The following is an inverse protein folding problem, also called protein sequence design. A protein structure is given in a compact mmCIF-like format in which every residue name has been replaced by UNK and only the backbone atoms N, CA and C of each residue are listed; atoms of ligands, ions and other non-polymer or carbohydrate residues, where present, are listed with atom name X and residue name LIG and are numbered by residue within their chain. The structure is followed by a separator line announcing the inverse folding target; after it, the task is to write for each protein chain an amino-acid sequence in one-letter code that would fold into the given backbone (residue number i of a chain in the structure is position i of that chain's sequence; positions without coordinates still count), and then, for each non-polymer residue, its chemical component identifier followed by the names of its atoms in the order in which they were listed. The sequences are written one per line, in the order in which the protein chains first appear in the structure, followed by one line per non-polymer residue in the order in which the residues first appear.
data_IF_036464970190
#
_entry.id   IF_036464970190
#
_cell.length_a   1.000
_cell.length_b   1.000
_cell.length_c   1.000
_cell.angle_alpha   90.00
_cell.angle_beta   90.00
_cell.angle_gamma   90.00
#
_symmetry.space_group_name_H-M   'P 1'
#
loop_
_entity.id
_entity.type
_entity.pdbx_description
1 polymer ?
#
# COMPACT_ATOMS: atom_id res chain seq x y z
N UNK A 1 12.88 -10.05 24.34
CA UNK A 1 11.38 -10.49 25.04
C UNK A 1 10.58 -9.42 25.08
N UNK A 2 10.02 -8.31 24.07
CA UNK A 2 9.29 -7.53 24.16
C UNK A 2 8.23 -8.47 23.14
N UNK A 3 7.17 -8.15 24.06
CA UNK A 3 5.87 -8.61 23.41
C UNK A 3 5.36 -7.48 22.90
N UNK A 4 5.10 -7.11 21.26
CA UNK A 4 4.00 -5.71 21.11
C UNK A 4 3.11 -6.74 20.71
N UNK A 5 2.40 -7.21 21.33
CA UNK A 5 0.74 -7.56 21.45
C UNK A 5 0.33 -6.07 21.48
N UNK A 6 0.04 -6.37 19.93
CA UNK A 6 -0.94 -5.48 19.00
C UNK A 6 -2.15 -5.89 20.24
N UNK A 7 -2.86 -4.85 20.67
CA UNK A 7 -4.04 -4.89 21.63
C UNK A 7 -5.24 -4.60 20.34
N UNK A 8 -5.22 -6.08 20.00
CA UNK A 8 -6.55 -5.48 18.93
C UNK A 8 -7.88 -5.23 20.17
N UNK A 9 -8.46 -3.60 19.90
CA UNK A 9 -9.46 -3.13 20.70
C UNK A 9 -10.60 -3.87 20.13
N UNK A 10 -11.32 -4.80 21.35
CA UNK A 10 -13.00 -4.99 20.86
C UNK A 10 -13.79 -3.88 20.30
N UNK A 11 -14.07 -4.14 19.23
CA UNK A 11 -14.62 -3.40 18.18
C UNK A 11 -15.52 -2.30 19.35
N UNK A 12 -14.89 -1.07 19.05
CA UNK A 12 -15.65 0.08 19.80
C UNK A 12 -16.81 0.74 18.42
N UNK A 13 -17.69 0.25 19.19
CA UNK A 13 -18.75 1.32 18.15
C UNK A 13 -18.39 2.56 18.14
N UNK A 14 -18.37 3.07 17.05
CA UNK A 14 -18.26 4.08 17.04
C UNK A 14 -18.33 4.54 15.48
N UNK A 15 -19.89 5.91 15.25
CA UNK A 15 -20.07 6.66 13.97
C UNK A 15 -19.92 6.34 12.68
N UNK A 16 -21.29 6.08 12.33
CA UNK A 16 -21.74 6.46 10.86
C UNK A 16 -20.84 7.23 10.11
N UNK A 17 -20.03 7.97 10.24
CA UNK A 17 -19.41 8.96 9.10
C UNK A 17 -19.91 8.31 7.79
N UNK A 18 -20.75 8.80 7.18
CA UNK A 18 -21.12 9.09 5.97
C UNK A 18 -20.07 9.05 4.95
N UNK A 19 -19.23 7.80 4.92
CA UNK A 19 -18.56 7.53 3.37
C UNK A 19 -19.35 7.02 2.73
N UNK A 20 -19.93 7.71 1.67
CA UNK A 20 -20.53 7.20 0.34
C UNK A 20 -19.86 5.89 0.08
N UNK A 21 -20.27 5.13 0.68
CA UNK A 21 -19.31 3.55 0.28
C UNK A 21 -19.24 3.26 -1.31
N UNK A 22 -17.88 3.63 -1.59
CA UNK A 22 -17.31 3.21 -3.05
C UNK A 22 -17.65 2.02 -3.33
N UNK A 23 -18.21 1.33 -4.30
CA UNK A 23 -18.18 0.43 -5.02
C UNK A 23 -17.03 -0.68 -4.31
N UNK A 24 -15.94 -0.19 -5.06
CA UNK A 24 -14.38 -0.69 -4.34
C UNK A 24 -14.15 -0.73 -2.72
N UNK A 25 -14.57 0.35 -1.98
CA UNK A 25 -15.26 0.41 -0.55
C UNK A 25 -15.78 -1.05 -0.19
N UNK A 26 -17.20 -1.25 -0.57
CA UNK A 26 -17.85 -2.33 -0.21
C UNK A 26 -17.01 -3.65 -0.73
N UNK A 27 -16.69 -3.37 -2.26
CA UNK A 27 -15.78 -4.75 -2.25
C UNK A 27 -14.83 -5.20 -1.03
N UNK A 28 -14.17 -4.07 -0.40
CA UNK A 28 -13.20 -4.54 0.35
C UNK A 28 -13.54 -5.36 1.32
N UNK A 29 -14.87 -4.63 1.82
CA UNK A 29 -15.45 -4.67 3.19
C UNK A 29 -16.22 -6.38 3.25
N UNK A 30 -16.29 -6.80 2.12
CA UNK A 30 -17.01 -7.98 1.53
C UNK A 30 -15.76 -9.02 1.73
N UNK A 31 -14.45 -8.65 1.91
CA UNK A 31 -13.41 -9.66 1.79
C UNK A 31 -13.47 -9.72 3.40
N UNK A 32 -14.00 -9.11 3.99
CA UNK A 32 -13.75 -9.25 5.58
C UNK A 32 -13.92 -10.97 6.07
N UNK A 33 -13.26 -11.56 6.68
CA UNK A 33 -13.50 -12.81 7.15
C UNK A 33 -12.89 -13.92 6.28
N UNK A 34 -12.74 -13.76 5.27
CA UNK A 34 -11.87 -14.65 4.01
C UNK A 34 -10.13 -14.80 4.37
N UNK A 35 -9.53 -15.94 3.88
CA UNK A 35 -8.62 -16.20 4.45
C UNK A 35 -7.58 -15.38 4.27
N UNK A 36 -7.87 -14.66 2.69
CA UNK A 36 -6.98 -14.33 1.78
C UNK A 36 -7.43 -12.48 2.05
N UNK A 37 -8.26 -12.08 2.85
CA UNK A 37 -8.55 -10.60 3.83
C UNK A 37 -7.02 -9.74 3.87
N UNK A 38 -7.48 -8.38 2.63
CA UNK A 38 -5.81 -8.03 2.50
C UNK A 38 -5.52 -7.71 3.65
N UNK A 39 -6.03 -7.19 4.86
CA UNK A 39 -5.74 -6.60 5.93
C UNK A 39 -5.43 -7.52 6.98
N UNK A 40 -5.87 -8.54 6.79
CA UNK A 40 -5.36 -10.22 7.56
C UNK A 40 -4.06 -10.35 6.86
N UNK A 41 -3.66 -10.77 5.51
CA UNK A 41 -2.55 -10.36 4.96
C UNK A 41 -1.44 -9.36 5.38
N UNK A 42 -1.47 -8.53 5.05
CA UNK A 42 -0.46 -7.57 5.74
C UNK A 42 -0.41 -7.45 7.20
N UNK A 43 -1.33 -8.58 7.92
CA UNK A 43 -0.48 -8.03 9.58
C UNK A 43 0.42 -9.56 9.74
N UNK A 44 -0.19 -10.63 8.80
CA UNK A 44 0.87 -11.43 8.48
C UNK A 44 2.24 -10.95 7.85
N UNK A 45 2.45 -10.50 7.01
CA UNK A 45 3.68 -9.67 6.43
C UNK A 45 4.28 -9.17 7.73
N UNK A 46 3.60 -8.08 8.54
CA UNK A 46 3.85 -7.57 9.41
C UNK A 46 5.22 -8.28 10.48
N UNK A 47 3.84 -9.46 10.55
CA UNK A 47 4.84 -10.42 11.99
C UNK A 47 5.70 -11.18 11.31
N UNK A 48 5.21 -11.37 9.95
CA UNK A 48 7.12 -12.13 9.38
C UNK A 48 8.00 -11.35 9.27
N UNK A 49 7.94 -10.12 8.76
CA UNK A 49 9.12 -8.53 8.72
C UNK A 49 9.70 -9.07 9.94
N UNK A 50 8.68 -8.80 11.34
CA UNK A 50 9.26 -8.57 13.12
C UNK A 50 10.08 -9.51 13.24
N UNK A 51 9.72 -11.16 12.88
CA UNK A 51 10.23 -12.33 13.03
C UNK A 51 11.79 -12.37 12.23
N UNK A 52 11.71 -11.86 11.41
CA UNK A 52 13.09 -12.37 10.85
C UNK A 52 14.08 -11.06 10.83
N UNK A 53 13.43 -9.72 11.26
CA UNK A 53 14.46 -9.31 11.57
C UNK A 53 15.28 -8.78 12.69
N UNK A 54 16.54 -9.13 12.61
CA UNK A 54 17.72 -9.42 13.71
C UNK A 54 17.74 -8.65 14.91
N UNK A 55 17.08 -7.00 14.67
CA UNK A 55 17.11 -6.20 15.43
C UNK A 55 15.71 -5.02 15.38
N UNK A 56 15.85 -4.17 16.14
CA UNK A 56 14.46 -3.13 16.02
C UNK A 56 14.96 -1.78 14.80
N UNK A 57 16.28 -1.86 15.04
CA UNK A 57 17.17 -0.77 13.67
C UNK A 57 16.69 -1.41 12.46
N UNK A 58 16.88 -2.48 12.28
CA UNK A 58 16.90 -3.09 11.23
C UNK A 58 15.54 -3.40 11.00
N UNK A 59 14.27 -3.83 12.20
CA UNK A 59 12.88 -3.40 11.70
C UNK A 59 12.50 -2.02 11.08
N UNK A 60 13.05 -0.91 11.57
CA UNK A 60 12.67 0.15 11.65
C UNK A 60 12.97 0.65 10.07
N UNK A 61 14.39 0.22 9.25
CA UNK A 61 14.64 0.60 8.49
C UNK A 61 14.00 -0.18 6.97
N UNK A 62 13.67 -1.26 7.71
CA UNK A 62 12.92 -2.19 6.13
C UNK A 62 11.49 -1.19 6.53
N UNK A 63 11.01 -1.17 7.58
CA UNK A 63 8.87 -0.83 7.51
C UNK A 63 9.22 0.82 6.21
N UNK A 64 10.66 1.69 6.66
CA UNK A 64 10.49 2.41 5.54
C UNK A 64 10.82 2.42 4.30
N UNK A 65 11.72 1.63 4.36
CA UNK A 65 12.35 1.27 2.62
C UNK A 65 10.99 0.36 1.64
N UNK A 66 9.80 -0.41 2.45
CA UNK A 66 9.11 -1.47 2.25
C UNK A 66 7.59 0.28 2.11
N UNK A 67 7.53 0.64 3.25
CA UNK A 67 6.64 1.86 2.27
C UNK A 67 6.90 2.24 1.72
N UNK A 68 7.69 3.36 0.73
CA UNK A 68 8.25 3.52 -0.31
C UNK A 68 7.81 2.72 -0.99
N UNK A 69 8.43 1.34 -1.03
CA UNK A 69 8.61 0.48 -2.35
C UNK A 69 6.97 0.22 -2.70
N UNK A 70 6.39 0.18 -1.72
CA UNK A 70 5.10 -0.15 -2.23
C UNK A 70 4.12 0.86 -2.09
N UNK A 71 4.44 2.28 -2.01
CA UNK A 71 4.03 3.16 -2.23
C UNK A 71 3.81 3.35 -3.61
N UNK A 72 5.38 3.06 -4.42
CA UNK A 72 5.52 3.58 -5.42
C UNK A 72 4.70 1.91 -6.51
N UNK A 73 5.35 0.68 -6.03
CA UNK A 73 3.81 0.00 -6.64
C UNK A 73 2.90 0.21 -6.87
N UNK A 74 2.13 1.01 -5.55
CA UNK A 74 0.83 0.97 -5.77
C UNK A 74 0.29 1.99 -6.87
N UNK A 75 1.25 3.32 -7.34
CA UNK A 75 1.40 3.99 -8.37
C UNK A 75 1.31 3.33 -9.25
N UNK A 76 1.89 2.30 -10.10
CA UNK A 76 1.94 1.56 -11.38
C UNK A 76 0.19 0.34 -11.25
N UNK A 77 -0.38 -0.20 -9.94
CA UNK A 77 -1.77 -0.75 -9.83
C UNK A 77 -2.34 0.32 -10.32
N UNK A 78 -2.64 1.82 -10.21
CA UNK A 78 -3.23 2.70 -10.06
C UNK A 78 -3.48 3.35 -11.60
N UNK A 79 -2.02 3.23 -12.56
CA UNK A 79 -2.14 3.55 -13.83
C UNK A 79 -2.38 2.13 -14.72
N UNK A 80 -2.35 1.36 -14.29
CA UNK A 80 -3.16 -0.05 -15.03
C UNK A 80 -4.61 0.05 -14.64
N UNK A 81 -4.78 0.28 -13.74
CA UNK A 81 -6.24 -0.45 -13.44
C UNK A 81 -7.17 1.18 -14.47
N UNK A 82 -6.60 2.15 -14.26
CA UNK A 82 -7.01 3.36 -15.12
C UNK A 82 -7.09 2.92 -16.52
N UNK A 83 -5.39 2.63 -17.18
CA UNK A 83 -6.05 2.36 -18.69
C UNK A 83 -6.63 1.12 -19.06
N UNK A 84 -6.72 0.10 -17.46
CA UNK A 84 -7.80 -1.24 -18.14
C UNK A 84 -9.44 -0.41 -17.96
N UNK A 85 -10.10 0.36 -17.12
CA UNK A 85 -10.88 1.23 -17.24
C UNK A 85 -11.25 1.90 -18.97
N UNK A 86 -10.66 2.61 -19.09
CA UNK A 86 -10.25 3.16 -20.53
C UNK A 86 -10.50 2.13 -22.07
N UNK A 87 -9.73 0.99 -21.63
CA UNK A 87 -9.85 -0.24 -22.53
C UNK A 87 -10.22 -1.49 -22.19
N UNK A 88 -11.40 -1.70 -21.84
CA UNK A 88 -11.95 -3.14 -20.90
C UNK A 88 -11.55 -3.84 -21.77
N UNK A 89 -12.04 -4.06 -22.99
CA UNK A 89 -11.42 -5.41 -23.97
C UNK A 89 -10.22 -5.47 -24.22
N UNK A 90 -9.31 -5.10 -23.30
CA UNK A 90 -7.54 -5.20 -23.14
C UNK A 90 -7.42 -5.56 -21.83
N UNK A 91 -8.66 -5.51 -21.24
CA UNK A 91 -8.25 -6.07 -19.24
C UNK A 91 -7.13 -7.37 -19.52
N UNK A 92 -7.72 -8.43 -19.46
CA UNK A 92 -6.83 -9.61 -19.61
C UNK A 92 -5.76 -9.65 -20.63
N UNK A 93 -5.30 -9.15 -21.98
CA UNK A 93 -4.24 -9.15 -22.36
C UNK A 93 -3.09 -7.44 -21.48
N UNK A 94 -3.40 -6.77 -20.88
CA UNK A 94 -3.15 -5.90 -20.49
C UNK A 94 -2.26 -6.07 -18.90
N UNK A 95 -3.60 -6.75 -17.87
CA UNK A 95 -2.99 -7.68 -16.60
C UNK A 95 -1.82 -8.61 -16.99
N UNK A 96 -1.71 -9.93 -17.88
CA UNK A 96 -0.84 -10.62 -18.44
C UNK A 96 0.44 -10.25 -18.65
N UNK A 97 0.53 -8.52 -19.38
CA UNK A 97 2.02 -7.86 -19.90
C UNK A 97 2.08 -7.08 -18.51
N UNK A 98 1.27 -6.70 -17.82
CA UNK A 98 1.68 -6.17 -16.44
C UNK A 98 2.61 -7.45 -15.02
N UNK A 99 1.88 -8.88 -15.52
CA UNK A 99 2.87 -9.82 -14.59
C UNK A 99 3.73 -10.60 -15.01
N UNK A 100 4.03 -9.98 -16.60
CA UNK A 100 5.32 -10.29 -17.40
C UNK A 100 6.16 -10.05 -16.79
N UNK A 101 6.06 -8.00 -16.73
CA UNK A 101 7.19 -6.90 -16.75
C UNK A 101 7.45 -6.82 -15.17
N UNK A 102 7.03 -7.64 -14.12
CA UNK A 102 7.13 -7.72 -12.76
C UNK A 102 8.41 -6.91 -12.48
N UNK A 103 9.50 -8.21 -13.11
CA UNK A 103 11.09 -8.05 -12.88
C UNK A 103 11.84 -6.29 -13.27
N UNK A 104 11.33 -6.34 -14.27
CA UNK A 104 11.49 -4.08 -14.81
C UNK A 104 10.69 -3.42 -13.74
N UNK A 105 9.73 -3.55 -13.61
CA UNK A 105 9.01 -2.96 -13.10
C UNK A 105 9.48 -2.66 -11.84
N UNK A 106 10.08 -3.56 -10.64
CA UNK A 106 10.61 -4.16 -9.80
C UNK A 106 11.73 -3.51 -9.53
N UNK A 107 13.07 -3.39 -10.47
CA UNK A 107 14.01 -2.37 -10.46
C UNK A 107 13.71 -1.13 -10.47
N UNK A 108 12.96 -0.84 -11.45
CA UNK A 108 12.61 0.90 -11.61
C UNK A 108 12.17 1.10 -10.35
N UNK A 109 11.41 0.42 -9.40
CA UNK A 109 10.68 0.99 -8.25
C UNK A 109 11.81 0.60 -7.04
N UNK A 110 12.56 -0.14 -7.04
CA UNK A 110 13.81 -0.34 -6.05
C UNK A 110 14.76 0.94 -6.33
N UNK A 111 15.00 1.21 -7.61
CA UNK A 111 16.24 2.28 -8.05
C UNK A 111 14.99 3.90 -7.17
N UNK A 112 14.23 3.94 -7.43
CA UNK A 112 13.44 4.63 -7.05
C UNK A 112 13.29 5.05 -5.48
N UNK A 113 12.86 3.79 -4.49
CA UNK A 113 13.05 3.45 -3.78
C UNK A 113 14.24 4.00 -2.53
N UNK A 114 15.47 3.74 -3.25
CA UNK A 114 17.01 3.70 -3.01
C UNK A 114 17.02 4.86 -2.86
N UNK A 115 16.44 6.19 -3.77
CA UNK A 115 16.75 7.27 -4.14
C UNK A 115 16.49 8.08 -3.22
N UNK A 116 15.02 8.03 -2.56
CA UNK A 116 13.89 8.38 -1.86
C UNK A 116 14.35 7.93 -0.61
N UNK A 117 14.70 7.23 -0.51
CA UNK A 117 15.44 6.89 1.13
C UNK A 117 16.65 7.51 1.69
N UNK A 118 17.42 7.35 0.62
CA UNK A 118 18.82 8.35 0.60
C UNK A 118 18.32 9.92 0.55
N UNK A 119 17.36 10.43 0.39
CA UNK A 119 16.79 11.88 0.40
C UNK A 119 16.11 12.01 1.78
N UNK A 120 15.75 11.03 2.92
CA UNK A 120 15.44 10.74 3.98
C UNK A 120 15.95 11.16 4.61
N UNK A 121 16.96 10.10 4.67
CA UNK A 121 18.22 9.33 5.45
C UNK A 121 19.33 11.33 5.66
N UNK A 122 19.46 11.96 4.25
CA UNK A 122 20.17 13.24 4.47
C UNK A 122 19.29 14.08 4.54
N UNK A 123 18.23 14.18 5.12
CA UNK A 123 17.33 15.10 6.00
C UNK A 123 16.85 16.53 4.80
N UNK A 124 16.70 15.62 3.50
CA UNK A 124 16.03 16.18 2.38
C UNK A 124 16.95 17.46 1.04
N UNK A 125 18.41 16.34 2.10
CA UNK A 125 19.12 17.21 0.92
C UNK A 125 19.57 15.87 0.11
N UNK A 126 19.22 16.35 -1.46
CA UNK A 126 19.77 15.67 -2.67
C UNK A 126 20.93 15.80 -3.54
N UNK A 127 21.40 15.34 -4.06
CA UNK A 127 22.69 15.86 -4.44
C UNK A 127 22.70 15.47 -6.02
N UNK A 128 21.03 15.76 -6.79
CA UNK A 128 20.56 15.26 -7.78
C UNK A 128 20.59 14.19 -8.11
N UNK A 129 19.14 13.05 -8.53
CA UNK A 129 18.99 12.09 -8.87
C UNK A 129 17.87 11.71 -10.13
N UNK A 130 17.31 10.98 -10.33
CA UNK A 130 16.48 10.40 -11.41
C UNK A 130 14.83 11.17 -10.54
N UNK A 131 14.64 10.78 -9.33
CA UNK A 131 13.59 11.57 -8.44
C UNK A 131 13.45 12.61 -7.90
N UNK A 132 14.30 13.66 -8.30
CA UNK A 132 14.59 14.45 -7.32
C UNK A 132 13.02 15.99 -7.56
N UNK A 133 12.15 15.72 -8.59
CA UNK A 133 11.11 16.11 -8.58
C UNK A 133 9.97 15.89 -7.83
N UNK A 134 10.16 14.29 -7.22
CA UNK A 134 9.40 13.53 -6.63
C UNK A 134 9.67 13.53 -5.10
N UNK A 135 10.15 14.17 -4.31
CA UNK A 135 11.09 14.57 -3.05
C UNK A 135 10.08 15.01 -2.22
N UNK A 136 9.13 15.86 -2.80
CA UNK A 136 8.46 16.15 -1.65
C UNK A 136 7.07 15.48 -1.33
N UNK A 137 6.92 14.35 -2.31
CA UNK A 137 5.70 13.44 -1.69
C UNK A 137 6.31 12.39 -0.56
N UNK A 138 7.77 12.56 -0.41
CA UNK A 138 8.54 12.06 1.22
C UNK A 138 8.91 12.92 1.74
N UNK A 139 9.04 14.06 1.96
CA UNK A 139 9.35 14.82 2.36
C UNK A 139 8.84 15.31 3.92
N UNK A 140 7.90 14.45 4.28
CA UNK A 140 6.82 14.84 5.33
C UNK A 140 7.61 13.36 6.10
N UNK A 141 8.37 12.60 5.75
CA UNK A 141 8.57 11.45 6.78
C UNK A 141 9.90 11.41 7.25
N UNK A 142 10.49 12.53 7.00
CA UNK A 142 11.54 12.96 7.35
C UNK A 142 11.91 13.27 9.46
N UNK A 143 10.27 13.99 9.22
CA UNK A 143 10.11 14.34 10.71
C UNK A 143 10.11 12.89 11.45
N UNK A 144 9.30 11.92 10.84
CA UNK A 144 8.92 10.85 11.46
C UNK A 144 10.23 9.65 11.80
N UNK A 145 11.15 9.74 10.92
CA UNK A 145 12.57 8.88 10.42
C UNK A 145 13.23 9.58 11.85
N UNK A 146 13.45 11.07 11.74
CA UNK A 146 14.45 11.48 12.80
C UNK A 146 14.04 11.10 14.24
N UNK A 147 12.57 10.99 14.36
CA UNK A 147 12.23 10.53 15.61
C UNK A 147 12.50 9.28 16.32
N UNK A 148 12.61 8.31 15.24
CA UNK A 148 12.09 7.05 15.16
C UNK A 148 11.12 6.38 15.61
N UNK A 149 9.70 7.01 15.08
CA UNK A 149 8.73 6.62 14.86
C UNK A 149 8.13 5.39 14.32
N UNK A 150 8.15 4.43 15.19
CA UNK A 150 8.20 3.07 14.80
C UNK A 150 6.75 2.61 14.77
N UNK A 151 6.22 3.82 15.64
CA UNK A 151 4.42 3.64 15.71
C UNK A 151 4.47 3.89 14.38
N UNK A 152 4.12 4.85 13.64
CA UNK A 152 4.13 5.67 12.66
C UNK A 152 4.62 4.44 11.26
N UNK A 153 5.60 4.16 11.75
CA UNK A 153 6.28 3.54 10.05
C UNK A 153 4.82 2.08 10.32
N UNK A 154 5.13 1.46 11.27
CA UNK A 154 4.09 0.29 11.75
C UNK A 154 2.60 0.41 10.99
N UNK A 155 1.92 1.22 11.18
CA UNK A 155 0.58 1.88 11.02
C UNK A 155 0.96 2.15 9.63
N UNK A 156 1.88 2.77 8.73
CA UNK A 156 1.85 2.78 7.14
C UNK A 156 1.87 2.06 6.81
N UNK A 157 2.90 1.10 7.35
CA UNK A 157 3.51 0.09 6.49
C UNK A 157 2.04 -1.31 6.50
N UNK A 158 1.17 -1.33 7.41
CA UNK A 158 0.19 -2.47 7.07
C UNK A 158 -1.00 -1.39 6.48
N UNK A 159 -1.06 -0.08 6.76
CA UNK A 159 -2.08 0.17 5.60
C UNK A 159 -1.43 0.36 4.48
N UNK A 160 0.09 0.53 3.69
CA UNK A 160 0.39 0.50 2.34
C UNK A 160 0.20 -1.05 1.82
N UNK A 161 0.46 -2.08 2.59
CA UNK A 161 0.41 -3.50 2.52
C UNK A 161 -1.02 -3.86 1.92
N UNK A 162 -1.92 -3.12 2.62
CA UNK A 162 -3.50 -3.67 2.86
C UNK A 162 -3.77 -3.02 1.50
N UNK A 163 -3.39 -2.12 0.92
CA UNK A 163 -3.84 -1.52 0.08
C UNK A 163 -3.21 -1.84 -1.12
N UNK A 164 -2.01 -2.40 -1.17
CA UNK A 164 -1.70 -3.78 -1.96
C UNK A 164 -2.09 -4.60 -2.30
N UNK A 165 -2.40 -5.53 -1.54
CA UNK A 165 -3.19 -6.66 -1.92
C UNK A 165 -4.56 -6.19 -1.95
N UNK A 166 -5.34 -5.11 -1.62
CA UNK A 166 -6.63 -4.72 -2.48
C UNK A 166 -6.31 -4.74 -3.51
N UNK A 167 -5.55 -3.82 -4.18
CA UNK A 167 -5.05 -3.58 -5.84
C UNK A 167 -5.03 -5.28 -6.38
N UNK A 168 -4.26 -6.13 -5.53
CA UNK A 168 -3.55 -7.05 -6.51
C UNK A 168 -5.08 -8.27 -6.28
N UNK A 169 -5.50 -8.31 -5.74
CA UNK A 169 -6.89 -8.63 -6.06
C UNK A 169 -8.05 -8.31 -6.54
N UNK A 170 -8.20 -6.98 -6.38
CA UNK A 170 -9.20 -6.43 -7.96
C UNK A 170 -8.38 -6.84 -9.29
N UNK A 171 -7.23 -6.76 -9.06
CA UNK A 171 -6.35 -6.71 -10.68
C UNK A 171 -6.67 -8.62 -10.90
N UNK A 172 -6.06 -9.46 -10.02
CA UNK A 172 -5.63 -10.76 -10.44
C UNK A 172 -7.34 -11.46 -10.61
N UNK A 173 -7.68 -11.30 -9.46
CA UNK A 173 -9.19 -11.99 -9.42
C UNK A 173 -10.68 -11.02 -9.81
N UNK A 174 -10.89 -9.86 -9.54
CA UNK A 174 -12.45 -9.67 -9.07
C UNK A 174 -12.54 -8.95 -11.32
N UNK A 175 -11.28 -8.51 -11.48
CA UNK A 175 -11.57 -8.24 -13.21
C UNK A 175 -11.51 -9.05 -14.29
N UNK A 176 -11.01 -10.15 -13.88
CA UNK A 176 -11.32 -11.48 -14.78
C UNK A 176 -12.47 -12.23 -14.19
N UNK A 177 -13.37 -11.88 -13.24
CA UNK A 177 -14.48 -12.65 -12.90
C UNK A 177 -15.44 -11.72 -13.06
N UNK A 178 -15.42 -10.29 -13.16
CA UNK A 178 -16.73 -9.39 -12.89
C UNK A 178 -16.19 -8.53 -13.63
N UNK A 179 -16.12 -8.21 -15.52
CA UNK A 179 -15.97 -7.19 -15.81
C UNK A 179 -16.43 -6.14 -15.62
N UNK A 180 -17.43 -5.80 -15.47
CA UNK A 180 -18.53 -4.73 -14.86
C UNK A 180 -17.58 -3.90 -14.47
N UNK A 181 -16.90 -4.20 -13.48
CA UNK A 181 -16.31 -4.04 -12.20
C UNK A 181 -15.16 -2.54 -12.89
N UNK A 182 -14.78 -2.96 -14.18
CA UNK A 182 -13.88 -2.03 -14.75
C UNK A 182 -14.39 -0.25 -14.72
N UNK A 183 -15.32 -0.18 -14.62
CA UNK A 183 -16.40 1.15 -14.89
C UNK A 183 -16.23 2.10 -13.52
N UNK A 184 -15.29 1.18 -12.72
CA UNK A 184 -15.36 1.49 -11.35
C UNK A 184 -14.16 2.38 -10.71
N UNK A 185 -13.20 2.03 -12.14
CA UNK A 185 -11.62 1.73 -11.41
C UNK A 185 -10.81 3.13 -12.08
N UNK A 186 -11.61 4.09 -11.68
CA UNK A 186 -11.74 5.63 -12.00
C UNK A 186 -10.49 6.30 -11.02
N UNK A 187 -9.83 7.32 -11.08
CA UNK A 187 -8.92 7.75 -10.14
C UNK A 187 -9.57 8.02 -9.09
N UNK A 188 -10.69 8.93 -9.16
CA UNK A 188 -11.42 9.53 -7.95
C UNK A 188 -11.60 8.03 -7.07
N UNK A 189 -12.44 6.75 -7.87
CA UNK A 189 -12.48 5.89 -7.03
C UNK A 189 -11.48 4.67 -6.36
N UNK A 190 -10.50 5.12 -7.37
CA UNK A 190 -9.28 4.29 -6.49
C UNK A 190 -8.65 4.71 -5.46
N UNK A 191 -8.63 6.55 -5.45
CA UNK A 191 -8.29 7.20 -4.20
C UNK A 191 -8.86 7.29 -2.70
N UNK A 192 -10.52 7.39 -3.31
CA UNK A 192 -11.36 7.00 -2.48
C UNK A 192 -11.56 5.71 -1.66
N UNK A 193 -10.78 4.68 -2.32
CA UNK A 193 -10.61 3.29 -1.82
C UNK A 193 -9.22 3.25 -1.06
N UNK A 194 -8.50 3.93 -1.63
CA UNK A 194 -6.90 3.91 -0.76
C UNK A 194 -7.15 4.37 0.87
N UNK A 195 -7.84 5.75 0.48
CA UNK A 195 -8.47 6.68 2.21
C UNK A 195 -9.28 5.80 2.68
N UNK A 196 -10.36 4.99 2.19
CA UNK A 196 -10.63 3.46 2.96
C UNK A 196 -10.34 2.83 4.04
N UNK A 197 -8.95 2.01 2.91
CA UNK A 197 -8.30 1.28 3.38
C UNK A 197 -7.32 1.38 4.43
N UNK A 198 -6.63 2.73 3.93
CA UNK A 198 -6.04 3.54 5.54
C UNK A 198 -7.00 4.28 6.32
N UNK A 199 -8.24 4.35 6.47
CA UNK A 199 -9.03 4.86 7.94
C UNK A 199 -9.32 3.21 8.26
N UNK A 200 -9.63 2.52 7.43
CA UNK A 200 -10.22 0.70 8.22
C UNK A 200 -8.71 0.28 9.16
N UNK A 201 -7.66 0.51 8.46
CA UNK A 201 -6.16 0.12 9.26
C UNK A 201 -5.98 0.91 10.70
N UNK A 202 -6.18 2.64 10.34
CA UNK A 202 -6.17 3.26 11.43
C UNK A 202 -6.92 3.31 12.74
N UNK A 203 -8.07 2.87 12.05
CA UNK A 203 -9.23 2.26 13.47
C UNK A 203 -9.02 0.74 14.42
N UNK A 204 -7.62 0.11 13.51
CA UNK A 204 -8.16 -1.39 14.66
C UNK A 204 -6.92 -1.60 14.87
N UNK A 205 -5.59 -0.57 14.60
CA UNK A 205 -3.83 -0.70 15.36
C UNK A 205 -3.73 0.50 16.34
#
# INVERSE_FOLDING_TARGET
MTQFKAQINPIAKRDEKSYKETILARYFHDLEGEPDFPFTMALQSFDNLEKTCPTTEDLFNYLIEDCIFISLYATFFEELLVVIRENPEYALPLIDKFSSEASEREQIIAEQAHNHMSFIENKGICKGCSCCENHEDVADLIRYYQRQDMAFFLNLYVGMQTIQYTMEHILYDIIPSNPVMTDELSRSNILALRQYVIDYVEARI
#
